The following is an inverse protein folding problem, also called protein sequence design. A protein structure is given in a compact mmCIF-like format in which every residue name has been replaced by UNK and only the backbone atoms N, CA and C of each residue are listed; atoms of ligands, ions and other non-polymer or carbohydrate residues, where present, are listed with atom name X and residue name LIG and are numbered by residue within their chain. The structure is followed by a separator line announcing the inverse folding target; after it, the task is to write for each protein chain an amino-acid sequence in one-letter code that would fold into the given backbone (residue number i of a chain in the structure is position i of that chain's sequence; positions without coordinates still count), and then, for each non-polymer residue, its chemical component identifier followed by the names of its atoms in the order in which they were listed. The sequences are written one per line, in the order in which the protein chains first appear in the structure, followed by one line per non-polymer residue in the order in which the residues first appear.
data_IF_458572831321
#
_entry.id   IF_458572831321
#
_cell.length_a   1.000
_cell.length_b   1.000
_cell.length_c   1.000
_cell.angle_alpha   90.00
_cell.angle_beta   90.00
_cell.angle_gamma   90.00
#
_symmetry.space_group_name_H-M   'P 1'
#
loop_
_entity.id
_entity.type
_entity.pdbx_description
1 polymer ?
#
# COMPACT_ATOMS: atom_id res chain seq x y z
N UNK A 1 -34.52 -3.08 24.47
CA UNK A 1 -34.71 -2.07 25.22
C UNK A 1 -35.66 -1.05 25.20
N UNK A 2 -36.58 -1.41 24.26
CA UNK A 2 -38.02 -1.29 23.69
C UNK A 2 -38.80 -1.80 25.06
N UNK A 3 -38.57 -1.34 26.27
CA UNK A 3 -40.09 -1.62 26.98
C UNK A 3 -39.46 -0.96 28.83
N UNK A 4 -39.22 0.82 28.70
CA UNK A 4 -39.29 0.96 29.91
C UNK A 4 -39.30 2.71 29.84
N UNK A 5 -40.03 3.53 28.86
CA UNK A 5 -40.47 4.74 28.93
C UNK A 5 -42.37 4.68 28.87
N UNK A 6 -42.98 3.82 30.12
CA UNK A 6 -43.83 3.99 30.56
C UNK A 6 -44.32 4.52 31.92
N UNK A 7 -44.84 6.02 32.48
CA UNK A 7 -44.42 6.39 34.23
C UNK A 7 -43.65 7.70 34.58
N UNK A 8 -43.65 8.61 33.60
CA UNK A 8 -43.70 9.89 34.09
C UNK A 8 -44.96 10.55 33.92
N UNK A 9 -45.40 11.21 35.14
CA UNK A 9 -47.26 11.83 34.88
C UNK A 9 -46.73 13.53 35.56
N UNK A 10 -45.59 14.08 35.08
CA UNK A 10 -45.49 15.49 35.28
C UNK A 10 -46.98 16.62 35.00
N UNK A 11 -47.60 16.30 36.72
CA UNK A 11 -48.81 17.76 36.44
C UNK A 11 -48.51 18.70 35.90
N UNK A 12 -47.66 19.56 35.31
CA UNK A 12 -47.55 21.04 35.14
C UNK A 12 -46.93 20.87 34.20
N UNK A 13 -47.38 22.15 33.22
CA UNK A 13 -46.78 22.80 31.82
C UNK A 13 -45.79 23.03 32.07
N UNK A 14 -45.25 23.71 33.12
CA UNK A 14 -44.24 24.28 33.27
C UNK A 14 -43.08 23.81 33.76
N UNK A 15 -43.20 22.52 33.93
CA UNK A 15 -41.95 21.32 34.45
C UNK A 15 -41.69 20.63 33.36
N UNK A 16 -42.65 20.43 32.37
CA UNK A 16 -42.65 20.23 31.11
C UNK A 16 -41.54 20.97 30.30
N UNK A 17 -41.67 22.27 30.21
CA UNK A 17 -40.46 23.01 29.54
C UNK A 17 -39.89 23.43 30.27
N UNK A 18 -39.28 23.20 31.14
CA UNK A 18 -38.47 23.44 31.85
C UNK A 18 -37.49 21.99 31.80
N UNK A 19 -37.91 21.04 31.38
CA UNK A 19 -37.05 19.53 31.35
C UNK A 19 -36.68 19.89 29.92
N UNK A 20 -37.44 20.48 28.63
CA UNK A 20 -37.23 20.65 27.58
C UNK A 20 -36.03 21.19 27.01
N UNK A 21 -36.12 22.52 27.98
CA UNK A 21 -35.06 23.65 27.47
C UNK A 21 -33.59 23.10 28.43
N UNK A 22 -33.90 22.21 29.86
CA UNK A 22 -32.65 21.14 30.27
C UNK A 22 -32.18 20.01 28.97
N UNK A 23 -33.21 19.72 28.54
CA UNK A 23 -32.44 18.34 27.17
C UNK A 23 -31.92 19.44 25.90
N UNK A 24 -32.74 20.65 25.75
CA UNK A 24 -32.14 20.99 24.74
C UNK A 24 -30.72 22.06 25.14
N UNK A 25 -30.26 22.47 26.38
CA UNK A 25 -29.25 22.76 26.82
C UNK A 25 -27.98 21.75 26.95
N UNK A 26 -28.75 20.31 27.31
CA UNK A 26 -27.30 19.29 27.19
C UNK A 26 -27.17 18.60 25.68
N UNK A 27 -28.15 18.63 25.39
CA UNK A 27 -27.82 18.37 23.56
C UNK A 27 -26.77 19.86 22.80
N UNK A 28 -26.48 21.08 23.43
CA UNK A 28 -25.94 22.24 23.00
C UNK A 28 -24.85 22.22 23.24
N UNK A 29 -24.02 21.30 23.93
CA UNK A 29 -22.83 21.02 24.25
C UNK A 29 -21.92 19.95 23.37
N UNK A 30 -22.34 19.42 22.31
CA UNK A 30 -21.30 18.21 21.67
C UNK A 30 -21.04 19.15 20.50
N UNK A 31 -20.27 20.42 21.31
CA UNK A 31 -19.40 20.38 20.22
C UNK A 31 -18.73 19.55 19.22
N UNK A 32 -19.21 19.19 18.20
CA UNK A 32 -18.11 18.36 17.24
C UNK A 32 -16.56 18.88 17.21
N UNK A 33 -16.11 18.31 18.11
CA UNK A 33 -14.26 18.66 18.35
C UNK A 33 -14.36 18.23 16.97
N UNK A 34 -13.97 19.42 15.87
CA UNK A 34 -13.83 18.98 14.56
C UNK A 34 -12.34 18.28 14.85
N UNK A 35 -12.31 16.57 14.40
CA UNK A 35 -11.08 15.70 14.66
C UNK A 35 -10.11 16.08 13.83
N UNK A 36 -9.10 17.36 14.62
CA UNK A 36 -7.77 17.82 14.39
C UNK A 36 -6.47 16.90 13.96
N UNK A 37 -7.27 15.75 13.13
CA UNK A 37 -6.48 14.39 13.43
C UNK A 37 -6.26 14.26 11.98
N UNK A 38 -4.97 14.43 10.90
CA UNK A 38 -4.98 14.10 9.70
C UNK A 38 -5.89 12.39 9.55
N UNK A 39 -7.05 12.81 8.11
CA UNK A 39 -7.80 11.59 8.20
C UNK A 39 -6.50 10.90 6.72
N UNK A 40 -5.75 9.64 7.22
CA UNK A 40 -4.57 8.94 6.65
C UNK A 40 -4.81 7.29 6.23
N UNK A 41 -4.51 6.73 5.95
CA UNK A 41 -5.34 5.41 5.95
C UNK A 41 -3.60 4.76 5.33
N UNK A 42 -2.78 3.96 6.23
CA UNK A 42 -3.36 3.46 7.80
C UNK A 42 -3.16 4.92 8.76
N UNK A 43 -3.58 5.12 9.98
CA UNK A 43 -4.09 6.03 10.50
C UNK A 43 -2.35 6.11 11.14
N UNK A 44 -2.33 7.12 11.42
CA UNK A 44 -1.07 7.95 12.13
C UNK A 44 -0.83 6.95 13.82
N UNK A 45 0.46 6.15 14.14
CA UNK A 45 0.74 6.14 15.38
C UNK A 45 0.34 7.17 16.77
N UNK A 46 1.15 8.23 16.39
CA UNK A 46 0.66 9.37 16.96
C UNK A 46 0.59 10.69 16.34
N UNK A 47 -0.26 11.99 16.63
CA UNK A 47 -0.47 13.29 16.16
C UNK A 47 -0.56 13.96 17.49
N UNK A 48 0.47 15.16 17.24
CA UNK A 48 0.14 16.21 18.10
C UNK A 48 -0.46 17.47 17.23
N UNK A 49 -1.28 17.90 17.61
CA UNK A 49 -2.12 19.01 16.56
C UNK A 49 -1.71 20.31 17.13
N UNK A 50 -1.35 21.49 16.29
CA UNK A 50 -1.07 23.17 16.02
C UNK A 50 -2.50 23.72 16.20
N UNK A 51 -2.59 24.52 16.18
CA UNK A 51 -3.44 25.76 15.93
C UNK A 51 -3.32 25.86 14.56
N UNK A 52 -3.99 26.38 13.76
CA UNK A 52 -4.49 26.79 12.53
C UNK A 52 -4.36 25.60 10.88
N UNK A 53 -4.11 25.65 10.06
CA UNK A 53 -4.01 24.86 8.57
C UNK A 53 -3.11 25.64 8.04
N UNK A 54 -1.91 24.93 7.42
CA UNK A 54 -1.22 25.39 6.47
C UNK A 54 -1.21 24.86 4.77
N UNK A 55 -1.37 26.09 4.62
CA UNK A 55 -1.50 25.41 2.61
C UNK A 55 -0.12 25.40 1.68
N UNK A 56 -0.01 24.20 1.25
CA UNK A 56 1.35 24.65 0.30
C UNK A 56 0.61 24.91 -1.31
N UNK A 57 2.01 25.58 -1.86
CA UNK A 57 1.16 26.37 -3.18
C UNK A 57 1.27 24.90 -4.06
N UNK A 58 0.46 25.28 -5.15
CA UNK A 58 0.81 24.88 -6.23
C UNK A 58 2.14 24.41 -6.96
N UNK A 59 2.93 25.10 -6.96
CA UNK A 59 3.97 24.97 -7.55
C UNK A 59 4.95 25.56 -6.06
N UNK A 60 6.37 24.90 -6.29
CA UNK A 60 6.94 24.94 -5.31
C UNK A 60 7.94 23.60 -5.34
N UNK A 61 9.09 23.70 -4.24
CA UNK A 61 10.54 22.73 -4.02
C UNK A 61 10.03 21.86 -3.14
N UNK A 62 10.57 19.94 -3.48
CA UNK A 62 10.83 19.75 -2.33
C UNK A 62 12.41 19.76 -2.26
N UNK A 63 12.66 20.55 -1.01
CA UNK A 63 14.54 20.53 -0.53
C UNK A 63 15.02 19.37 0.10
N UNK A 64 15.96 18.40 -0.70
CA UNK A 64 16.95 17.56 0.35
C UNK A 64 17.81 18.00 0.54
N UNK A 65 18.61 17.64 2.28
CA UNK A 65 19.95 17.98 2.68
C UNK A 65 20.76 17.74 2.00
N UNK A 66 21.63 19.31 2.10
CA UNK A 66 22.71 18.58 0.96
C UNK A 66 24.13 17.37 1.41
N UNK A 67 23.70 17.07 2.21
CA UNK A 67 24.97 15.64 2.75
C UNK A 67 23.76 14.33 2.53
N UNK A 68 22.64 14.55 1.79
CA UNK A 68 21.53 13.37 1.85
C UNK A 68 20.58 12.84 0.37
N UNK A 69 21.70 13.62 -0.59
CA UNK A 69 20.84 13.78 -1.86
C UNK A 69 21.09 12.33 -2.18
N UNK A 70 22.41 11.35 -2.29
CA UNK A 70 22.44 10.17 -2.51
C UNK A 70 21.38 9.31 -2.07
N UNK A 71 20.90 9.32 -0.98
CA UNK A 71 19.94 8.02 -0.22
C UNK A 71 18.57 8.85 -0.39
N UNK A 72 17.82 10.35 -0.79
CA UNK A 72 16.74 11.03 -0.55
C UNK A 72 16.50 10.91 -1.94
N UNK A 73 17.26 11.05 -3.15
CA UNK A 73 16.97 11.94 -4.57
C UNK A 73 15.53 11.06 -4.94
N UNK A 74 15.98 9.53 -4.90
CA UNK A 74 14.56 8.99 -5.46
C UNK A 74 13.20 9.24 -5.09
N UNK A 75 13.07 9.08 -3.67
CA UNK A 75 12.27 9.47 -3.37
C UNK A 75 11.36 10.74 -3.07
N UNK A 76 12.13 12.03 -2.84
CA UNK A 76 11.95 13.25 -3.83
C UNK A 76 11.73 13.56 -5.42
N UNK A 77 11.99 12.72 -5.85
CA UNK A 77 11.48 12.55 -7.34
C UNK A 77 10.35 12.04 -7.38
N UNK A 78 9.98 10.79 -6.78
CA UNK A 78 8.74 9.96 -7.05
C UNK A 78 7.73 10.80 -6.34
N UNK A 79 7.95 11.71 -5.01
CA UNK A 79 7.55 12.65 -4.73
C UNK A 79 6.62 13.81 -5.53
N UNK A 80 7.62 14.24 -6.49
CA UNK A 80 7.52 15.25 -7.09
C UNK A 80 6.60 15.01 -8.22
N UNK A 81 6.55 13.26 -8.75
CA UNK A 81 5.96 13.16 -10.11
C UNK A 81 4.74 12.86 -9.48
N UNK A 82 4.50 12.23 -8.35
CA UNK A 82 3.42 12.14 -7.73
C UNK A 82 2.02 13.67 -7.14
N UNK A 83 2.85 14.40 -7.33
CA UNK A 83 2.47 15.90 -6.55
C UNK A 83 1.64 15.97 -8.30
N UNK A 84 2.45 16.06 -9.27
CA UNK A 84 2.02 16.37 -10.56
C UNK A 84 1.24 15.02 -11.40
N UNK A 85 0.67 14.17 -11.05
CA UNK A 85 0.32 13.23 -11.49
C UNK A 85 -1.61 13.20 -10.45
N UNK A 86 -1.10 12.98 -9.59
CA UNK A 86 -2.31 13.45 -8.30
C UNK A 86 -3.07 15.02 -8.23
N UNK A 87 -2.34 15.94 -8.84
CA UNK A 87 -3.05 17.25 -8.06
C UNK A 87 -2.45 18.25 -8.92
N UNK A 88 -1.76 17.80 -10.49
CA UNK A 88 -1.06 18.75 -11.14
C UNK A 88 -0.58 19.94 -10.80
N UNK A 89 0.29 19.66 -9.56
CA UNK A 89 1.13 20.46 -8.93
C UNK A 89 2.31 20.70 -9.78
N UNK A 90 2.92 21.55 -9.67
CA UNK A 90 4.32 21.69 -10.36
C UNK A 90 5.69 22.01 -9.90
N UNK A 91 6.00 21.28 -8.65
CA UNK A 91 7.28 20.87 -8.06
C UNK A 91 9.11 20.63 -8.46
N UNK A 92 9.59 21.10 -8.05
CA UNK A 92 10.90 20.23 -8.40
C UNK A 92 11.94 20.42 -7.30
N UNK A 93 12.65 19.19 -7.23
CA UNK A 93 13.78 18.66 -6.73
C UNK A 93 15.18 19.78 -6.31
N UNK A 94 15.12 19.97 -5.46
CA UNK A 94 16.34 21.41 -4.57
C UNK A 94 17.23 20.43 -3.86
N UNK A 95 18.51 20.98 -3.89
CA UNK A 95 19.24 21.00 -2.45
C UNK A 95 19.63 22.12 -1.86
N UNK A 96 19.33 21.71 -0.41
CA UNK A 96 19.56 23.20 -0.01
C UNK A 96 19.32 22.62 1.86
N UNK A 97 18.56 23.87 2.38
CA UNK A 97 18.43 23.69 3.96
C UNK A 97 16.94 23.99 3.61
N UNK A 98 16.33 23.81 4.78
CA UNK A 98 14.87 23.86 5.08
C UNK A 98 14.51 25.38 5.00
N UNK A 99 13.23 25.63 4.11
CA UNK A 99 12.79 26.65 3.91
C UNK A 99 11.16 26.60 4.47
N UNK A 100 11.12 27.89 4.50
CA UNK A 100 9.46 27.83 4.99
C UNK A 100 8.50 27.74 4.18
N UNK A 101 7.73 27.24 4.11
CA UNK A 101 6.49 27.28 2.89
C UNK A 101 6.88 25.72 1.92
N UNK A 102 8.22 25.39 2.20
CA UNK A 102 8.58 24.43 1.55
C UNK A 102 8.56 22.50 1.61
N UNK A 103 8.67 21.80 1.16
CA UNK A 103 8.68 19.98 1.69
C UNK A 103 9.51 20.11 1.97
N UNK A 104 10.30 19.54 2.89
CA UNK A 104 12.01 19.21 3.22
C UNK A 104 11.99 17.95 3.73
N UNK A 105 13.06 17.10 3.35
CA UNK A 105 13.00 15.48 3.29
C UNK A 105 14.62 16.02 3.79
N UNK A 106 14.86 14.87 4.69
CA UNK A 106 16.08 14.72 5.32
C UNK A 106 16.31 13.47 6.71
N UNK A 107 17.21 12.66 6.70
CA UNK A 107 17.39 11.65 7.56
C UNK A 107 17.88 12.30 9.29
N UNK A 108 17.24 11.74 10.15
CA UNK A 108 17.82 11.57 11.43
C UNK A 108 18.59 10.53 11.61
N UNK A 109 19.73 10.37 13.24
CA UNK A 109 20.12 9.62 13.97
C UNK A 109 19.13 8.75 14.11
N UNK A 110 20.02 7.15 14.05
CA UNK A 110 19.25 6.17 14.23
C UNK A 110 18.07 6.43 15.39
N UNK A 111 16.79 5.79 15.33
CA UNK A 111 16.03 5.46 16.25
C UNK A 111 15.00 4.18 16.46
N UNK A 112 15.56 3.29 17.62
CA UNK A 112 14.68 2.21 17.34
C UNK A 112 13.12 1.90 17.58
N UNK A 113 12.65 3.36 17.85
CA UNK A 113 11.28 3.15 17.93
C UNK A 113 10.67 3.46 16.55
N UNK A 114 11.46 4.23 15.53
CA UNK A 114 11.13 4.34 14.13
C UNK A 114 11.50 3.24 13.57
N UNK A 115 12.68 2.43 13.71
CA UNK A 115 13.20 1.13 13.46
C UNK A 115 13.34 2.05 11.72
N UNK A 116 12.93 1.09 10.66
CA UNK A 116 13.96 1.07 9.25
C UNK A 116 12.57 2.10 8.24
N UNK A 117 10.85 1.82 8.74
CA UNK A 117 10.07 2.66 8.56
C UNK A 117 9.35 3.50 9.30
N UNK A 118 9.61 4.20 9.76
CA UNK A 118 9.52 4.59 10.99
C UNK A 118 9.57 6.55 10.70
N UNK A 119 8.85 7.02 10.39
CA UNK A 119 9.54 8.95 10.15
C UNK A 119 8.63 9.42 11.15
N UNK A 120 8.85 11.00 11.24
CA UNK A 120 8.32 12.57 11.66
C UNK A 120 7.95 13.02 10.97
N UNK A 121 7.18 13.68 10.81
CA UNK A 121 6.36 14.68 10.15
C UNK A 121 6.30 16.03 11.13
N UNK A 122 6.46 16.79 10.96
CA UNK A 122 6.34 18.35 11.05
C UNK A 122 5.90 19.30 10.07
N UNK A 123 4.51 19.62 10.32
CA UNK A 123 3.37 20.57 9.24
C UNK A 123 3.13 21.86 9.95
N UNK A 124 3.79 22.47 10.71
CA UNK A 124 3.79 23.64 11.28
C UNK A 124 4.19 25.14 10.40
N UNK A 125 5.46 25.10 10.07
CA UNK A 125 5.99 26.24 9.18
C UNK A 125 6.33 25.81 7.51
N UNK A 126 6.24 24.71 7.38
CA UNK A 126 6.29 23.81 6.07
C UNK A 126 6.24 22.66 6.11
N UNK A 127 6.15 21.80 5.66
CA UNK A 127 6.21 19.94 5.74
C UNK A 127 8.09 19.50 5.69
N UNK A 128 8.25 19.01 6.85
CA UNK A 128 9.80 18.43 7.29
C UNK A 128 9.03 16.98 7.19
N UNK A 129 9.79 16.24 6.49
CA UNK A 129 9.52 14.66 6.73
C UNK A 129 11.27 14.35 7.09
N UNK A 130 11.36 13.14 8.35
CA UNK A 130 12.49 13.00 9.19
C UNK A 130 12.30 11.62 9.24
N UNK A 131 13.80 10.94 8.81
CA UNK A 131 13.33 9.47 9.27
C UNK A 131 14.95 8.81 9.17
N UNK A 132 14.82 8.15 10.13
CA UNK A 132 16.45 7.15 10.00
C UNK A 132 17.12 6.55 8.63
N UNK A 133 16.09 5.94 7.96
CA UNK A 133 16.49 5.70 6.82
C UNK A 133 15.27 6.62 5.59
N UNK A 134 15.97 6.39 4.41
CA UNK A 134 15.44 6.32 3.03
C UNK A 134 13.55 6.04 3.22
N UNK A 135 13.76 4.74 3.43
CA UNK A 135 12.57 3.93 3.48
C UNK A 135 11.15 4.94 4.36
N UNK A 136 11.76 5.47 5.55
CA UNK A 136 10.78 5.70 6.53
C UNK A 136 10.38 7.49 6.04
N UNK A 137 11.53 7.96 5.22
CA UNK A 137 11.20 9.22 4.62
C UNK A 137 10.24 9.32 3.75
N UNK A 138 10.34 7.60 2.84
CA UNK A 138 9.55 7.35 1.62
C UNK A 138 7.89 7.66 2.40
N UNK A 139 7.91 6.87 2.95
CA UNK A 139 6.34 6.33 3.29
C UNK A 139 6.23 8.08 4.46
N UNK A 140 6.74 8.65 4.67
CA UNK A 140 6.15 10.16 5.13
C UNK A 140 5.91 10.84 3.99
N UNK A 141 6.42 10.70 2.60
CA UNK A 141 5.57 11.17 1.71
C UNK A 141 4.62 10.30 1.55
N UNK A 142 3.77 9.30 1.48
CA UNK A 142 2.51 9.09 1.00
C UNK A 142 1.84 9.70 2.09
N UNK A 143 1.91 9.47 3.15
CA UNK A 143 1.14 10.21 4.53
C UNK A 143 0.87 11.66 3.83
N UNK A 144 2.19 12.65 3.16
CA UNK A 144 1.91 13.72 2.85
C UNK A 144 1.04 13.55 1.55
N UNK A 145 1.02 12.96 0.51
CA UNK A 145 0.00 13.34 -0.49
C UNK A 145 -1.43 12.73 0.12
N UNK A 146 -1.95 11.78 0.72
CA UNK A 146 -3.00 11.72 1.84
C UNK A 146 -3.54 13.04 2.15
N UNK A 147 -2.44 13.82 2.97
CA UNK A 147 -2.79 14.70 3.53
C UNK A 147 -3.52 15.78 2.45
N UNK A 148 -2.72 16.28 1.54
CA UNK A 148 -3.43 16.84 0.53
C UNK A 148 -4.25 16.58 -0.07
N UNK A 149 -4.78 15.59 -0.81
CA UNK A 149 -6.06 14.84 -0.96
C UNK A 149 -7.14 14.47 -0.50
N UNK A 150 -7.01 14.39 1.02
CA UNK A 150 -7.98 14.73 1.88
C UNK A 150 -8.17 15.96 2.61
N UNK A 151 -7.45 17.03 2.64
CA UNK A 151 -7.39 18.46 3.03
C UNK A 151 -7.52 19.28 2.42
N UNK A 152 -8.27 19.72 1.08
CA UNK A 152 -8.44 20.70 0.15
C UNK A 152 -8.32 22.04 0.57
N UNK A 153 -8.41 22.43 1.59
CA UNK A 153 -8.79 23.60 2.55
C UNK A 153 -7.32 23.81 3.36
N UNK A 154 -6.59 22.91 3.06
CA UNK A 154 -5.03 23.39 3.50
C UNK A 154 -4.84 22.14 5.01
N UNK A 155 -3.71 21.94 5.07
CA UNK A 155 -3.08 20.58 6.22
C UNK A 155 -3.24 21.43 7.09
N UNK A 156 -3.55 20.41 8.07
CA UNK A 156 -3.57 20.34 10.02
C UNK A 156 -2.48 20.91 10.18
N UNK A 157 -1.89 21.71 10.60
CA UNK A 157 -0.81 21.62 11.35
C UNK A 157 -0.77 21.04 12.48
N UNK A 158 0.62 20.09 12.61
CA UNK A 158 0.87 19.71 13.94
C UNK A 158 2.09 18.94 13.64
N UNK A 159 2.42 17.97 14.41
CA UNK A 159 3.06 16.57 14.48
C UNK A 159 3.02 15.62 14.45
N UNK A 160 3.34 14.49 13.28
CA UNK A 160 3.43 13.33 13.63
C UNK A 160 4.59 12.58 13.86
N UNK A 161 4.38 11.51 14.53
CA UNK A 161 5.26 10.33 14.40
C UNK A 161 4.63 9.29 13.93
N UNK A 162 4.89 8.51 13.27
CA UNK A 162 4.31 6.42 12.78
C UNK A 162 5.27 6.23 11.98
N UNK A 163 5.07 4.51 12.14
CA UNK A 163 5.87 3.49 12.47
C UNK A 163 4.43 1.94 11.72
N UNK A 164 5.45 1.15 11.29
CA UNK A 164 4.17 -0.21 11.01
C UNK A 164 4.59 -0.64 12.41
N UNK A 165 3.27 -1.28 12.69
CA UNK A 165 3.13 -2.55 13.67
C UNK A 165 4.32 -3.78 13.18
N UNK A 166 3.69 -4.09 12.27
CA UNK A 166 4.23 -5.56 11.56
C UNK A 166 4.84 -4.95 10.47
N UNK A 167 6.25 -5.95 10.19
CA UNK A 167 7.33 -5.04 9.36
C UNK A 167 6.89 -5.63 7.60
N UNK A 168 6.22 -6.71 7.74
CA UNK A 168 5.75 -7.46 6.70
C UNK A 168 3.87 -7.09 6.45
N UNK A 169 3.98 -6.36 5.27
CA UNK A 169 2.43 -6.25 5.09
C UNK A 169 2.11 -6.35 3.41
N UNK A 170 1.68 -7.69 3.05
CA UNK A 170 1.71 -8.64 1.71
C UNK A 170 0.39 -8.22 1.28
N UNK A 171 0.50 -8.70 0.04
CA UNK A 171 -0.51 -8.73 -1.10
C UNK A 171 -0.37 -9.44 -1.90
N UNK A 172 -0.96 -10.74 -2.28
CA UNK A 172 -0.66 -11.36 -3.39
C UNK A 172 -1.80 -11.69 -4.30
N UNK A 173 -1.27 -11.41 -5.96
CA UNK A 173 -2.07 -11.78 -6.88
C UNK A 173 -1.78 -12.75 -7.43
N UNK A 174 -2.38 -13.60 -8.13
CA UNK A 174 -2.72 -14.24 -9.27
C UNK A 174 -2.91 -14.39 -10.95
N UNK A 175 -1.75 -14.57 -11.05
CA UNK A 175 -1.43 -13.91 -12.32
C UNK A 175 -1.31 -15.20 -13.42
N UNK A 176 -1.51 -16.34 -12.45
CA UNK A 176 -0.96 -17.64 -13.73
C UNK A 176 -2.49 -17.84 -13.98
N UNK A 177 -3.72 -18.36 -13.71
CA UNK A 177 -5.35 -18.17 -13.59
C UNK A 177 -5.72 -17.23 -14.34
N UNK A 178 -5.17 -16.29 -14.57
CA UNK A 178 -5.60 -15.14 -15.59
C UNK A 178 -4.43 -14.55 -15.89
N UNK A 179 -3.99 -14.00 -17.08
CA UNK A 179 -3.07 -12.73 -17.01
C UNK A 179 -3.17 -11.24 -16.63
N UNK A 180 -2.26 -10.66 -15.86
CA UNK A 180 -2.08 -9.20 -15.99
C UNK A 180 -1.16 -8.45 -17.01
N UNK A 181 -1.17 -7.44 -17.35
CA UNK A 181 0.15 -6.75 -17.72
C UNK A 181 1.08 -6.38 -17.16
N UNK A 182 2.35 -5.91 -17.69
CA UNK A 182 3.14 -5.87 -16.88
C UNK A 182 2.64 -4.19 -16.00
N UNK A 183 2.19 -3.23 -17.23
CA UNK A 183 1.87 -2.03 -16.50
C UNK A 183 0.66 -1.97 -15.11
N UNK A 184 -0.55 -3.09 -15.71
CA UNK A 184 -1.37 -3.49 -14.41
C UNK A 184 -0.31 -3.69 -13.18
N UNK A 185 0.62 -4.74 -13.15
CA UNK A 185 1.70 -4.83 -11.71
C UNK A 185 2.25 -3.73 -11.63
N UNK A 186 2.81 -2.58 -12.48
CA UNK A 186 3.64 -1.22 -12.05
C UNK A 186 2.61 -0.30 -11.41
N UNK A 187 1.11 -0.43 -11.78
CA UNK A 187 0.51 0.12 -11.25
C UNK A 187 -0.57 -0.12 -9.60
N UNK A 188 -0.68 -1.47 -9.84
CA UNK A 188 -0.50 -2.29 -8.76
C UNK A 188 0.32 -1.92 -7.78
N UNK A 189 1.64 -1.65 -7.50
CA UNK A 189 2.48 -1.59 -6.99
C UNK A 189 2.57 0.40 -6.06
N UNK A 190 2.01 1.11 -6.91
CA UNK A 190 1.94 2.36 -6.69
C UNK A 190 0.98 2.23 -5.67
N UNK A 191 -0.21 1.62 -5.74
CA UNK A 191 -1.52 1.50 -5.17
C UNK A 191 -0.89 0.88 -4.09
N UNK A 192 -0.47 -0.22 -4.19
CA UNK A 192 0.30 -0.81 -2.26
C UNK A 192 0.85 0.09 -1.42
N UNK A 193 1.51 0.71 -2.51
CA UNK A 193 2.81 1.67 -1.64
C UNK A 193 2.29 2.99 -0.96
N UNK A 194 1.22 3.25 -2.24
CA UNK A 194 0.08 4.41 -1.27
C UNK A 194 -0.17 4.23 0.26
N UNK A 195 -1.11 3.16 0.10
CA UNK A 195 -1.09 2.77 1.29
C UNK A 195 -0.15 2.32 2.06
N UNK A 196 1.12 1.97 2.01
CA UNK A 196 2.23 1.54 2.82
C UNK A 196 1.97 -0.26 2.95
N UNK A 197 1.61 -0.35 2.06
CA UNK A 197 1.48 -2.25 2.13
C UNK A 197 3.22 -2.54 1.61
N UNK A 198 3.81 -3.63 1.49
CA UNK A 198 5.60 -3.15 1.54
C UNK A 198 5.60 -4.66 0.77
N UNK A 199 4.81 -5.79 0.65
CA UNK A 199 5.46 -7.20 -0.23
C UNK A 199 3.99 -6.99 -0.92
N UNK A 200 4.61 -7.53 -2.14
CA UNK A 200 3.81 -7.63 -3.07
C UNK A 200 4.36 -9.46 -3.96
N UNK A 201 3.33 -10.35 -3.39
CA UNK A 201 3.67 -11.80 -3.96
C UNK A 201 2.88 -12.12 -5.05
N UNK A 202 3.39 -12.67 -5.96
CA UNK A 202 3.02 -12.65 -7.67
C UNK A 202 3.25 -14.25 -7.82
N UNK A 203 1.86 -14.89 -7.73
CA UNK A 203 2.10 -16.02 -8.16
C UNK A 203 2.08 -16.23 -9.41
N UNK A 204 2.96 -16.86 -9.99
CA UNK A 204 3.74 -17.28 -11.62
C UNK A 204 3.09 -18.60 -12.05
N UNK A 205 2.29 -19.71 -11.64
CA UNK A 205 1.93 -20.94 -12.19
C UNK A 205 0.96 -20.72 -11.55
N UNK A 206 -0.28 -21.98 -12.39
CA UNK A 206 -1.27 -22.52 -11.70
C UNK A 206 -1.76 -23.11 -12.42
N UNK A 207 -3.13 -23.63 -12.51
CA UNK A 207 -4.27 -24.02 -12.91
C UNK A 207 -5.87 -24.14 -12.51
N UNK A 208 -6.50 -24.04 -13.56
CA UNK A 208 -8.21 -23.89 -13.11
C UNK A 208 -8.64 -25.02 -12.40
N UNK A 209 -9.75 -25.20 -12.28
CA UNK A 209 -10.58 -26.24 -10.94
C UNK A 209 -10.80 -26.87 -12.03
N UNK A 210 -10.23 -28.18 -12.33
CA UNK A 210 -10.82 -29.48 -13.27
C UNK A 210 -12.65 -29.83 -13.25
N UNK A 211 -13.07 -28.96 -12.07
CA UNK A 211 -14.38 -29.49 -12.66
C UNK A 211 -15.43 -28.74 -13.44
N UNK A 212 -14.74 -27.74 -13.41
CA UNK A 212 -15.22 -26.24 -15.04
C UNK A 212 -15.19 -26.74 -16.17
N UNK A 213 -13.83 -27.70 -16.15
CA UNK A 213 -13.50 -28.39 -17.68
C UNK A 213 -13.89 -29.53 -18.12
N UNK A 214 -15.17 -30.06 -17.54
CA UNK A 214 -15.45 -31.32 -17.88
C UNK A 214 -14.70 -32.42 -16.73
N UNK A 215 -13.86 -32.36 -15.59
CA UNK A 215 -12.97 -33.33 -15.16
C UNK A 215 -12.24 -33.82 -16.30
N UNK A 216 -11.46 -33.15 -16.75
CA UNK A 216 -10.20 -33.50 -17.95
C UNK A 216 -9.30 -32.64 -17.65
N UNK A 217 -8.55 -33.26 -17.52
CA UNK A 217 -6.79 -32.27 -17.20
C UNK A 217 -6.23 -31.66 -18.65
N UNK A 218 -6.67 -32.66 -19.82
CA UNK A 218 -5.89 -32.02 -20.89
C UNK A 218 -6.80 -30.60 -21.22
N UNK A 219 -7.80 -30.43 -21.09
CA UNK A 219 -8.72 -29.53 -21.30
C UNK A 219 -8.44 -28.19 -20.04
N UNK A 220 -8.45 -28.30 -19.03
CA UNK A 220 -8.19 -27.38 -18.05
C UNK A 220 -7.26 -26.49 -18.02
N UNK A 221 -7.26 -25.41 -18.04
CA UNK A 221 -6.63 -24.26 -18.08
C UNK A 221 -5.32 -24.52 -17.50
N UNK A 222 -4.09 -24.06 -18.08
CA UNK A 222 -2.98 -24.29 -17.05
C UNK A 222 -1.86 -22.85 -17.50
N UNK A 223 -0.90 -22.05 -16.55
CA UNK A 223 -0.11 -21.35 -17.23
C UNK A 223 0.88 -21.10 -16.16
N UNK A 224 2.28 -21.19 -17.24
CA UNK A 224 3.82 -20.63 -16.28
C UNK A 224 4.53 -18.94 -16.87
N UNK A 225 3.96 -18.11 -16.14
CA UNK A 225 4.16 -16.81 -16.64
C UNK A 225 5.55 -16.23 -16.75
N UNK A 226 6.20 -16.61 -16.34
CA UNK A 226 7.65 -15.96 -16.62
C UNK A 226 8.52 -16.80 -17.66
N UNK A 227 9.39 -16.22 -18.58
CA UNK A 227 10.05 -16.85 -19.90
C UNK A 227 11.39 -17.39 -18.67
N UNK A 228 10.81 -18.90 -19.65
CA UNK A 228 12.04 -19.87 -19.46
C UNK A 228 12.38 -20.89 -20.96
N UNK A 229 13.65 -20.00 -21.16
CA UNK A 229 14.99 -20.29 -21.89
C UNK A 229 15.11 -21.92 -21.50
N UNK A 230 15.17 -22.46 -20.32
CA UNK A 230 16.18 -23.72 -20.09
C UNK A 230 14.77 -24.85 -20.42
N UNK A 231 13.48 -24.39 -20.73
CA UNK A 231 11.99 -25.53 -20.59
C UNK A 231 11.46 -25.27 -22.15
N UNK A 232 11.96 -24.92 -23.40
CA UNK A 232 11.25 -24.38 -24.61
C UNK A 232 9.85 -25.28 -24.30
N UNK A 233 8.74 -24.07 -24.31
CA UNK A 233 7.51 -24.56 -24.21
C UNK A 233 6.78 -24.63 -23.28
N UNK A 234 7.62 -24.64 -22.09
CA UNK A 234 6.67 -24.23 -20.90
C UNK A 234 5.93 -22.92 -20.39
N UNK A 235 6.47 -22.00 -21.20
CA UNK A 235 6.05 -20.60 -20.87
C UNK A 235 4.61 -20.46 -21.89
N UNK A 236 3.73 -19.99 -20.74
CA UNK A 236 2.20 -19.83 -21.40
C UNK A 236 2.47 -18.64 -22.96
N UNK A 237 2.02 -18.86 -23.86
CA UNK A 237 1.63 -18.56 -25.00
C UNK A 237 0.51 -17.00 -25.12
N UNK A 238 -0.08 -17.46 -24.35
CA UNK A 238 -1.45 -16.40 -24.27
C UNK A 238 -1.34 -15.37 -22.87
N UNK A 239 0.28 -15.25 -22.79
CA UNK A 239 0.41 -14.15 -21.73
C UNK A 239 1.45 -14.49 -20.94
N UNK A 240 2.64 -13.64 -20.93
CA UNK A 240 4.38 -13.94 -19.89
C UNK A 240 5.12 -12.66 -19.65
N UNK A 241 5.47 -13.04 -18.93
CA UNK A 241 6.79 -11.96 -18.67
C UNK A 241 8.06 -12.48 -19.06
N UNK A 242 8.76 -11.65 -19.79
CA UNK A 242 10.20 -11.90 -19.74
C UNK A 242 11.03 -12.01 -18.65
N UNK A 243 11.77 -12.43 -17.99
CA UNK A 243 13.01 -11.83 -17.12
C UNK A 243 13.41 -10.72 -17.08
N UNK A 244 13.98 -10.15 -17.96
CA UNK A 244 14.29 -8.49 -18.08
C UNK A 244 12.97 -7.93 -17.49
N UNK A 245 11.63 -7.96 -18.29
CA UNK A 245 10.34 -7.01 -17.57
C UNK A 245 10.24 -7.77 -16.28
N UNK A 246 10.12 -8.97 -15.79
CA UNK A 246 10.26 -8.87 -14.35
C UNK A 246 11.16 -8.43 -13.50
N UNK A 247 12.44 -8.29 -14.14
CA UNK A 247 13.45 -7.66 -13.25
C UNK A 247 13.28 -6.86 -13.18
N UNK A 248 12.87 -5.87 -13.87
CA UNK A 248 12.95 -4.28 -14.11
C UNK A 248 11.54 -3.62 -13.37
N UNK A 249 10.39 -4.31 -13.36
CA UNK A 249 9.84 -4.20 -12.44
C UNK A 249 9.69 -4.19 -10.78
N UNK A 250 10.77 -5.61 -10.53
CA UNK A 250 11.31 -5.57 -8.85
C UNK A 250 11.90 -4.66 -8.82
N UNK A 251 12.88 -4.14 -9.39
CA UNK A 251 14.06 -2.85 -9.53
C UNK A 251 12.68 -1.68 -9.20
N UNK A 252 11.59 -1.38 -10.00
CA UNK A 252 11.04 -0.32 -10.03
C UNK A 252 10.17 -0.52 -8.77
N UNK A 253 9.66 -1.95 -8.18
CA UNK A 253 9.43 -1.99 -7.42
C UNK A 253 9.60 -1.43 -5.92
N UNK A 254 10.63 -1.74 -5.87
CA UNK A 254 11.60 -2.06 -4.72
C UNK A 254 11.74 0.01 -4.73
N UNK A 255 11.92 0.98 -5.38
CA UNK A 255 12.03 2.58 -5.58
C UNK A 255 10.56 3.13 -4.69
N UNK A 256 9.29 1.80 -4.87
CA UNK A 256 8.13 2.48 -4.01
C UNK A 256 8.07 1.50 -2.81
N UNK A 257 9.37 0.99 -2.31
CA UNK A 257 9.09 0.73 -1.16
C UNK A 257 8.32 -0.79 -0.77
N UNK A 258 8.05 -1.30 -2.33
CA UNK A 258 7.79 -2.55 -2.44
C UNK A 258 8.60 -3.85 -2.71
N UNK A 259 8.61 -4.99 -2.21
CA UNK A 259 9.53 -6.21 -2.44
C UNK A 259 8.14 -6.94 -3.21
N UNK A 260 9.02 -7.70 -4.36
CA UNK A 260 8.13 -8.32 -4.79
C UNK A 260 8.76 -9.54 -4.91
N UNK A 261 7.78 -10.65 -4.39
CA UNK A 261 8.30 -11.80 -4.13
C UNK A 261 7.46 -12.86 -5.06
N UNK A 262 8.06 -13.48 -5.89
CA UNK A 262 7.78 -14.49 -6.87
C UNK A 262 7.91 -16.01 -6.79
N UNK A 263 6.52 -16.22 -7.20
CA UNK A 263 5.92 -17.34 -6.48
C UNK A 263 6.34 -18.90 -7.14
N UNK A 264 6.62 -20.07 -7.27
CA UNK A 264 7.01 -20.88 -8.20
C UNK A 264 5.79 -22.27 -7.24
N UNK A 265 4.68 -22.19 -7.74
CA UNK A 265 3.81 -23.38 -6.73
C UNK A 265 4.26 -24.53 -7.34
N UNK A 266 5.04 -25.70 -6.75
CA UNK A 266 4.72 -27.38 -6.34
C UNK A 266 4.71 -27.93 -4.85
N UNK A 267 4.48 -29.07 -4.85
CA UNK A 267 4.37 -30.26 -5.58
C UNK A 267 2.72 -30.21 -6.27
N UNK A 268 1.47 -29.28 -5.55
CA UNK A 268 0.30 -29.37 -6.07
C UNK A 268 0.51 -28.18 -7.55
N UNK A 269 -0.90 -27.50 -7.86
CA UNK A 269 -0.69 -26.78 -8.39
C UNK A 269 -0.02 -26.76 -10.00
N UNK A 270 0.40 -27.67 -10.46
CA UNK A 270 1.46 -27.96 -11.33
C UNK A 270 1.42 -28.18 -12.68
N UNK A 271 -0.11 -28.51 -13.15
CA UNK A 271 -0.36 -28.53 -14.57
C UNK A 271 0.17 -28.60 -15.46
N UNK A 272 1.15 -26.82 -15.57
CA UNK A 272 1.60 -26.04 -16.55
C UNK A 272 2.94 -27.32 -17.36
N UNK A 273 3.55 -27.47 -15.67
CA UNK A 273 4.54 -28.64 -15.83
C UNK A 273 4.31 -30.15 -16.14
N UNK A 274 3.24 -30.29 -15.71
CA UNK A 274 2.86 -32.04 -16.23
C UNK A 274 2.19 -31.97 -18.05
N UNK A 275 2.27 -30.97 -17.91
CA UNK A 275 1.20 -30.81 -19.66
C UNK A 275 2.54 -30.11 -20.34
N UNK A 276 3.62 -30.06 -20.17
CA UNK A 276 5.22 -29.57 -20.68
C UNK A 276 5.88 -31.49 -20.82
N UNK A 277 5.65 -31.61 -19.35
CA UNK A 277 6.52 -32.85 -19.39
C UNK A 277 5.47 -34.13 -18.62
N UNK A 278 4.53 -34.83 -19.49
CA UNK A 278 3.24 -35.82 -18.91
C UNK A 278 4.00 -36.90 -17.54
N UNK A 279 5.50 -37.39 -17.97
CA UNK A 279 6.32 -38.12 -16.91
C UNK A 279 6.33 -37.56 -15.57
N UNK A 280 5.92 -35.76 -15.44
CA UNK A 280 6.27 -35.56 -13.89
C UNK A 280 4.81 -35.78 -13.30
N UNK A 281 3.98 -36.22 -13.64
CA UNK A 281 2.59 -36.27 -13.03
C UNK A 281 2.72 -37.55 -12.18
N UNK A 282 2.14 -37.15 -10.65
CA UNK A 282 1.97 -38.15 -9.87
C UNK A 282 0.95 -39.06 -10.22
N UNK A 283 1.05 -40.73 -10.27
CA UNK A 283 0.43 -41.88 -9.95
C UNK A 283 -1.04 -41.69 -9.62
N UNK A 284 -2.07 -41.72 -11.25
CA UNK A 284 -3.53 -41.35 -11.15
C UNK A 284 -4.35 -41.42 -9.89
N UNK A 285 -3.79 -42.79 -8.91
CA UNK A 285 -4.71 -43.36 -7.84
C UNK A 285 -4.76 -42.63 -6.67
N UNK A 286 -4.45 -41.65 -6.40
CA UNK A 286 -4.51 -40.85 -5.41
C UNK A 286 -4.04 -39.38 -5.57
N UNK A 287 -3.70 -38.94 -6.28
CA UNK A 287 -3.28 -37.21 -7.42
C UNK A 287 -3.78 -37.37 -8.36
N UNK A 288 -4.60 -35.95 -8.88
CA UNK A 288 -4.24 -35.55 -10.33
C UNK A 288 -3.50 -35.11 -10.76
N UNK A 289 -3.36 -34.54 -12.53
CA UNK A 289 -2.61 -34.64 -13.37
C UNK A 289 -1.52 -33.12 -12.49
N UNK A 290 -2.60 -32.16 -11.88
CA UNK A 290 -1.80 -30.98 -11.36
C UNK A 290 -0.80 -31.10 -10.01
N UNK A 291 -0.63 -32.37 -10.12
CA UNK A 291 0.63 -33.15 -8.63
C UNK A 291 1.80 -33.24 -9.31
N UNK A 292 3.09 -33.16 -9.25
CA UNK A 292 4.24 -33.54 -9.47
C UNK A 292 4.43 -34.90 -8.53
N UNK A 293 4.89 -35.48 -8.98
CA UNK A 293 5.83 -37.28 -8.35
C UNK A 293 6.66 -37.04 -8.29
N UNK A 294 6.65 -36.94 -6.51
CA UNK A 294 8.24 -36.41 -5.75
C UNK A 294 8.76 -38.02 -5.54
N UNK A 295 8.63 -38.67 -5.83
CA UNK A 295 9.40 -39.92 -5.51
C UNK A 295 9.61 -41.09 -6.71
N UNK A 296 9.37 -40.36 -7.95
CA UNK A 296 9.90 -40.62 -9.09
C UNK A 296 11.13 -40.75 -9.33
N UNK A 297 12.14 -41.62 -9.27
CA UNK A 297 13.64 -41.36 -9.32
C UNK A 297 14.00 -41.14 -11.45
N UNK A 298 13.90 -39.58 -11.55
CA UNK A 298 14.58 -39.37 -12.70
C UNK A 298 15.71 -39.18 -13.49
N UNK A 299 16.10 -40.02 -12.62
CA UNK A 299 18.19 -39.93 -13.21
C UNK A 299 18.61 -41.27 -12.34
#
# INVERSE_FOLDING_TARGET
MISYFKTLNLKSNKMKHLILFGIMWLCGLMTVVAQNVPQVIPALQQWKPTKGKMVLPESGKVIISSDEEGALKQSAEILVQDLKEMFGWNYRVVIGKQEKGAVFLTLSKPDKTLGDEGYRMDVRNGVTIEAPTAKGVFWGTRTLLQMIHNQPDGLMRGQATDFPLYPNRGFMIDVARKFFTMDYLRDYVKILSFYKLNELQVHLNDNGFVEFFGNDWDKTYAAFRLESERYPGLTAKDGSYTKAEFQDFQKMAATYGVNVIPEIDVPAHSLAFTHYNPRLAADNKEYGMDHLDLYKQMW
#
